data_IF_460111052207
#
_entry.id   IF_460111052207
#
_cell.length_a   1.000
_cell.length_b   1.000
_cell.length_c   1.000
_cell.angle_alpha   90.00
_cell.angle_beta   90.00
_cell.angle_gamma   90.00
#
_symmetry.space_group_name_H-M   'P 1'
#
loop_
_entity.id
_entity.type
_entity.pdbx_description
1 polymer ?
#
# COMPACT_ATOMS: atom_id res chain seq x y z
N UNK A 1 4.72 -0.59 16.18
CA UNK A 1 4.05 -0.48 15.18
C UNK A 1 4.55 -0.71 14.04
N UNK A 2 3.84 -0.79 13.28
CA UNK A 2 3.85 -1.22 11.91
C UNK A 2 3.11 -0.24 10.38
N UNK A 3 3.65 0.09 9.47
CA UNK A 3 3.27 1.00 8.69
C UNK A 3 3.42 -0.13 7.31
N UNK A 4 2.04 0.02 6.44
CA UNK A 4 1.73 -0.40 5.13
C UNK A 4 1.63 1.14 4.39
N UNK A 5 2.57 1.11 3.32
CA UNK A 5 2.38 2.58 2.79
C UNK A 5 2.55 2.31 1.48
N UNK A 6 1.33 3.19 0.21
CA UNK A 6 2.14 3.12 -1.11
C UNK A 6 2.64 4.36 -1.41
N UNK A 7 3.40 4.10 -1.88
CA UNK A 7 4.13 5.58 -2.37
C UNK A 7 4.43 5.51 -3.62
N UNK A 8 4.27 7.13 -4.28
CA UNK A 8 4.30 7.01 -5.43
C UNK A 8 5.78 7.51 -6.35
N UNK A 9 5.80 6.48 -6.84
CA UNK A 9 7.29 6.17 -7.54
C UNK A 9 7.31 7.54 -8.56
N UNK A 10 6.94 8.28 -8.66
CA UNK A 10 7.42 9.75 -9.41
C UNK A 10 8.25 10.59 -8.34
N UNK A 11 7.58 10.66 -7.57
CA UNK A 11 7.73 12.15 -6.69
C UNK A 11 8.08 11.57 -5.12
N UNK A 12 8.20 10.13 -5.02
CA UNK A 12 8.36 9.43 -3.64
C UNK A 12 7.40 9.29 -2.47
N UNK A 13 6.22 10.22 -2.63
CA UNK A 13 4.98 11.20 -1.56
C UNK A 13 4.49 9.50 -1.06
N UNK A 14 3.62 9.60 -0.42
CA UNK A 14 3.23 8.76 0.27
C UNK A 14 1.60 8.68 -0.52
N UNK A 15 0.68 7.76 -1.01
CA UNK A 15 -0.67 8.02 -1.37
C UNK A 15 -1.69 7.25 -0.85
N UNK A 16 -1.10 6.31 0.17
CA UNK A 16 -2.02 6.11 1.50
C UNK A 16 -1.26 4.95 2.31
N UNK A 17 -1.53 4.76 3.39
CA UNK A 17 -1.01 4.01 3.99
C UNK A 17 -1.97 3.27 5.15
N UNK A 18 -2.32 1.97 5.70
CA UNK A 18 -2.21 1.53 6.78
C UNK A 18 -1.52 1.73 7.81
N UNK A 19 -1.99 1.87 9.52
CA UNK A 19 -1.07 1.76 10.21
C UNK A 19 -1.70 0.10 11.56
N UNK A 20 -0.79 -0.41 12.13
CA UNK A 20 -1.04 -1.59 13.01
C UNK A 20 -0.41 -1.72 14.63
N UNK A 21 -0.61 -2.04 15.53
CA UNK A 21 0.73 -2.91 16.00
C UNK A 21 1.00 -4.20 15.65
N UNK A 22 0.76 -5.08 14.67
CA UNK A 22 1.58 -6.43 14.46
C UNK A 22 1.70 -5.81 12.94
N UNK A 23 2.32 -6.97 12.66
CA UNK A 23 2.96 -6.43 11.23
C UNK A 23 1.82 -7.95 10.31
N UNK A 24 0.62 -7.36 9.78
CA UNK A 24 -0.28 -8.18 9.60
C UNK A 24 -0.37 -8.52 7.94
N UNK A 25 -0.74 -9.11 6.86
CA UNK A 25 -0.82 -9.19 5.84
C UNK A 25 -2.43 -8.24 5.69
N UNK A 26 -3.13 -7.78 6.45
CA UNK A 26 -4.61 -7.21 6.78
C UNK A 26 -3.74 -5.51 6.60
N UNK A 27 -3.17 -5.41 6.90
CA UNK A 27 -2.27 -3.99 6.95
C UNK A 27 -2.52 -4.01 5.53
N UNK A 28 -1.33 -4.51 4.84
CA UNK A 28 -1.17 -4.45 2.78
C UNK A 28 -2.60 -4.20 2.40
N UNK A 29 -3.49 -5.64 2.24
CA UNK A 29 -4.52 -5.61 1.82
C UNK A 29 -5.71 -4.32 1.71
N UNK A 30 -5.66 -3.76 3.10
CA UNK A 30 -6.30 -2.34 3.34
C UNK A 30 -5.73 -1.08 2.81
N UNK A 31 -4.55 -1.16 2.33
CA UNK A 31 -4.11 -0.10 2.08
C UNK A 31 -3.90 -0.22 0.43
N UNK A 32 -3.88 -1.56 -0.24
CA UNK A 32 -3.87 -1.98 -1.69
C UNK A 32 -5.43 -1.56 -1.74
N UNK A 33 -6.69 -1.67 -1.15
CA UNK A 33 -8.05 -1.59 -1.31
C UNK A 33 -8.13 0.42 -1.12
N UNK A 34 -7.80 0.75 -0.61
CA UNK A 34 -7.33 2.05 -0.42
C UNK A 34 -6.61 3.02 -1.67
N UNK A 35 -5.38 2.33 -2.31
CA UNK A 35 -5.51 2.70 -3.75
C UNK A 35 -6.27 2.55 -4.95
N UNK A 36 -6.77 1.22 -4.55
CA UNK A 36 -7.80 0.77 -6.02
C UNK A 36 -8.81 1.77 -5.92
N UNK A 37 -9.16 1.73 -4.68
CA UNK A 37 -10.56 3.34 -4.63
C UNK A 37 -10.44 4.71 -5.06
N UNK A 38 -9.69 4.86 -4.95
CA UNK A 38 -8.75 6.21 -5.66
C UNK A 38 -8.47 6.15 -7.30
N UNK A 39 -8.81 5.27 -7.85
CA UNK A 39 -8.19 5.03 -8.67
C UNK A 39 -9.10 5.51 -9.81
N UNK A 40 -9.35 6.39 -11.19
CA UNK A 40 -10.06 6.68 -12.63
C UNK A 40 -10.13 5.56 -12.88
N UNK A 41 -11.16 5.00 -13.86
CA UNK A 41 -11.58 3.74 -14.68
C UNK A 41 -10.46 3.79 -15.83
N UNK A 42 -9.46 4.66 -16.12
CA UNK A 42 -8.56 4.77 -17.32
C UNK A 42 -7.15 4.54 -16.56
N UNK A 43 -6.90 4.74 -14.99
CA UNK A 43 -5.61 4.87 -14.69
C UNK A 43 -5.15 3.31 -14.52
N UNK A 44 -4.12 3.09 -14.30
CA UNK A 44 -3.52 1.62 -14.63
C UNK A 44 -1.99 1.67 -13.86
N UNK A 45 -2.16 2.00 -12.67
CA UNK A 45 -0.67 1.78 -12.31
C UNK A 45 -0.26 0.49 -11.96
N UNK A 46 1.06 0.65 -12.40
CA UNK A 46 2.03 -0.88 -11.44
C UNK A 46 2.68 -0.79 -10.14
N UNK A 47 2.15 -2.22 -9.64
CA UNK A 47 2.54 -1.89 -8.01
C UNK A 47 3.35 -2.83 -7.81
N UNK A 48 4.82 -2.22 -7.19
CA UNK A 48 5.58 -2.72 -7.28
C UNK A 48 5.90 -3.29 -5.62
N UNK A 49 6.18 -4.32 -5.49
CA UNK A 49 6.14 -4.71 -4.04
C UNK A 49 7.38 -5.55 -3.68
N UNK A 50 8.57 -5.30 -2.69
CA UNK A 50 9.83 -6.15 -2.19
C UNK A 50 9.46 -6.84 -1.83
N UNK A 51 7.99 -7.46 -1.03
CA UNK A 51 7.33 -8.13 -0.37
C UNK A 51 7.68 -7.87 1.27
N UNK A 52 8.05 -6.91 1.78
CA UNK A 52 8.86 -7.12 3.04
C UNK A 52 9.49 -8.25 3.67
N UNK A 53 9.28 -8.30 4.78
CA UNK A 53 9.33 -9.52 5.77
C UNK A 53 8.14 -10.38 5.41
N UNK A 54 7.72 -11.47 5.39
CA UNK A 54 6.31 -12.22 5.22
C UNK A 54 5.53 -11.72 6.34
N UNK A 55 5.10 -10.71 6.18
CA UNK A 55 3.41 -10.63 7.15
C UNK A 55 2.67 -11.78 7.28
N UNK A 56 3.00 -12.31 8.52
CA UNK A 56 1.91 -13.34 8.89
C UNK A 56 1.30 -13.44 9.51
#
# INVERSE_FOLDING_TARGET
>A
MYLSPAIDCFDGMPVVWTIGRTPTAELTNKMLDSVISQLKPWERPIIYSDRGGHYR
#
